data_IF_496569577154
#
_entry.id   IF_496569577154
#
_cell.length_a   1.000
_cell.length_b   1.000
_cell.length_c   1.000
_cell.angle_alpha   90.00
_cell.angle_beta   90.00
_cell.angle_gamma   90.00
#
_symmetry.space_group_name_H-M   'P 1'
#
loop_
_entity.id
_entity.type
_entity.pdbx_description
1 polymer ?
#
# COMPACT_ATOMS: atom_id res chain seq x y z
N UNK A 1 7.64 28.22 10.77
CA UNK A 1 9.09 27.12 10.57
C UNK A 1 7.58 26.16 9.71
N UNK A 2 8.03 25.95 8.15
CA UNK A 2 7.50 25.26 7.12
C UNK A 2 8.06 23.77 7.72
N UNK A 3 7.87 22.52 8.61
CA UNK A 3 7.59 21.91 8.79
C UNK A 3 8.21 20.91 7.59
N UNK A 4 9.51 20.87 6.57
CA UNK A 4 9.69 19.64 5.31
C UNK A 4 9.15 18.34 5.80
N UNK A 5 7.85 18.55 5.40
CA UNK A 5 7.77 16.35 5.76
C UNK A 5 8.34 15.61 5.23
N UNK A 6 9.38 14.92 5.87
CA UNK A 6 10.18 14.24 4.32
C UNK A 6 9.46 12.75 4.38
N UNK A 7 9.13 12.78 3.23
CA UNK A 7 8.21 11.48 2.59
C UNK A 7 8.98 10.30 2.90
N UNK A 8 8.46 10.23 3.89
CA UNK A 8 8.71 8.85 4.42
C UNK A 8 7.51 7.86 4.72
N UNK A 9 8.48 6.46 4.32
CA UNK A 9 7.39 5.22 4.71
C UNK A 9 7.65 4.02 5.53
N UNK A 10 6.93 3.95 6.45
CA UNK A 10 7.46 2.87 6.85
C UNK A 10 7.26 1.53 6.42
N UNK A 11 8.64 0.61 6.56
CA UNK A 11 8.43 -0.56 5.70
C UNK A 11 8.75 -1.83 6.53
N UNK A 12 9.11 -1.51 7.88
CA UNK A 12 8.71 -2.46 9.17
C UNK A 12 7.86 -2.62 10.48
N UNK A 13 6.51 -2.78 10.28
CA UNK A 13 5.71 -2.66 11.22
C UNK A 13 4.60 -3.78 10.99
N UNK A 14 4.48 -3.88 12.72
CA UNK A 14 4.08 -5.11 13.64
C UNK A 14 2.38 -4.36 13.51
N UNK A 15 1.66 -5.86 13.49
CA UNK A 15 0.02 -5.08 13.99
C UNK A 15 -0.36 -6.15 15.13
N UNK A 16 -1.64 -5.84 15.85
CA UNK A 16 -2.41 -7.23 16.69
C UNK A 16 -2.16 -8.50 16.14
N UNK A 17 -1.44 -8.48 14.73
CA UNK A 17 -1.14 -10.10 14.61
C UNK A 17 -0.60 -10.77 14.65
N UNK A 18 0.98 -9.82 14.79
CA UNK A 18 2.27 -10.18 15.79
C UNK A 18 1.81 -10.02 17.48
N UNK A 19 1.53 -11.68 17.54
CA UNK A 19 0.42 -11.69 18.81
C UNK A 19 1.21 -11.17 20.20
N UNK A 20 2.33 -11.11 20.13
CA UNK A 20 3.73 -10.94 21.87
C UNK A 20 3.91 -9.80 21.86
N UNK A 21 3.84 -8.73 20.67
CA UNK A 21 4.92 -7.58 20.82
C UNK A 21 3.81 -6.64 19.64
N UNK A 22 3.18 -6.95 18.77
CA UNK A 22 2.09 -6.08 17.92
C UNK A 22 0.65 -5.92 18.77
N UNK A 23 0.87 -4.52 19.19
CA UNK A 23 -0.50 -3.75 19.71
C UNK A 23 -1.46 -3.28 19.02
N UNK A 24 -1.10 -2.64 18.07
CA UNK A 24 -2.00 -1.50 17.51
C UNK A 24 -2.72 -2.46 16.20
N UNK A 25 -4.09 -1.84 16.40
CA UNK A 25 -4.80 -2.33 15.09
C UNK A 25 -4.64 -2.13 13.41
N UNK A 26 -5.06 -2.38 12.61
CA UNK A 26 -4.75 -2.20 11.51
C UNK A 26 -5.20 -0.86 11.35
N UNK A 27 -6.33 -0.48 11.75
CA UNK A 27 -6.94 0.64 11.48
C UNK A 27 -6.41 1.74 11.86
N UNK A 28 -6.20 1.94 12.71
CA UNK A 28 -4.70 2.91 13.88
C UNK A 28 -3.96 3.40 13.29
N UNK A 29 -2.79 2.13 12.62
CA UNK A 29 -2.03 2.42 12.11
C UNK A 29 -1.83 3.12 10.29
N UNK A 30 -3.19 3.10 9.65
CA UNK A 30 -3.38 3.31 8.68
C UNK A 30 -3.25 4.97 8.94
N UNK A 31 -4.93 4.89 9.83
CA UNK A 31 -5.45 6.33 10.41
C UNK A 31 -3.79 7.22 10.71
N UNK A 32 -3.12 6.67 11.54
CA UNK A 32 -1.63 7.35 12.14
C UNK A 32 -0.55 7.70 10.79
N UNK A 33 -0.50 7.31 10.15
CA UNK A 33 0.14 7.23 8.73
C UNK A 33 -0.33 8.41 8.07
N UNK A 34 -1.55 8.32 7.98
CA UNK A 34 -2.44 8.90 6.92
C UNK A 34 -2.58 10.48 7.20
N UNK A 35 -2.45 10.61 8.76
CA UNK A 35 -2.26 11.67 9.53
C UNK A 35 -1.29 12.66 9.62
N UNK A 36 -0.12 11.61 9.51
CA UNK A 36 1.50 11.78 9.58
C UNK A 36 2.06 12.12 8.38
N UNK A 37 1.16 11.88 7.12
CA UNK A 37 1.44 12.40 5.70
C UNK A 37 2.40 11.45 5.11
N UNK A 38 2.38 10.46 5.86
CA UNK A 38 3.04 9.29 4.96
C UNK A 38 1.70 8.93 3.82
N UNK A 39 2.49 8.75 2.49
CA UNK A 39 1.80 8.13 1.28
C UNK A 39 1.35 6.55 1.19
N UNK A 40 1.93 6.19 2.09
CA UNK A 40 1.93 4.60 2.50
C UNK A 40 2.55 4.06 3.49
N UNK A 41 2.43 2.66 3.58
CA UNK A 41 2.99 2.10 5.00
C UNK A 41 3.11 0.30 4.75
N UNK A 42 4.18 -0.14 4.97
CA UNK A 42 4.17 -1.39 4.75
C UNK A 42 3.69 -2.31 6.30
N UNK A 43 3.07 -3.62 6.38
CA UNK A 43 2.52 -4.65 7.55
C UNK A 43 3.68 -5.93 7.32
N UNK A 44 4.15 -6.09 8.22
CA UNK A 44 5.25 -6.95 8.30
C UNK A 44 5.31 -7.70 9.45
N UNK A 45 3.88 -8.47 9.91
CA UNK A 45 3.76 -9.49 10.69
C UNK A 45 4.80 -10.56 11.16
N UNK A 46 5.18 -10.94 12.35
CA UNK A 46 5.88 -11.92 12.94
C UNK A 46 5.17 -13.52 12.08
N UNK A 47 5.44 -13.88 10.67
CA UNK A 47 5.77 -14.84 10.29
C UNK A 47 4.55 -15.14 10.08
N UNK A 48 3.66 -14.53 9.54
CA UNK A 48 2.22 -14.46 9.04
C UNK A 48 1.82 -13.55 8.05
N UNK A 49 0.83 -13.71 7.45
CA UNK A 49 -0.26 -12.24 6.62
C UNK A 49 -1.48 -11.90 6.94
N UNK A 50 -1.51 -12.57 8.44
CA UNK A 50 -2.89 -12.21 8.58
C UNK A 50 -4.23 -11.16 8.28
N UNK A 51 -2.92 -9.47 8.60
CA UNK A 51 -3.39 -8.37 8.95
C UNK A 51 -3.91 -8.16 7.16
N UNK A 52 -3.04 -9.24 6.48
CA UNK A 52 -2.92 -7.92 4.31
C UNK A 52 -4.30 -8.08 4.30
N UNK A 53 -5.50 -8.94 4.50
CA UNK A 53 -6.91 -8.40 3.62
C UNK A 53 -7.58 -7.30 4.47
N UNK A 54 -7.59 -7.32 6.21
CA UNK A 54 -8.32 -6.17 6.80
C UNK A 54 -7.69 -4.74 6.00
N UNK A 55 -6.27 -4.99 5.73
CA UNK A 55 -5.23 -3.55 5.74
C UNK A 55 -5.84 -3.45 4.15
N UNK A 56 -5.56 -4.53 3.12
CA UNK A 56 -6.11 -4.28 1.76
C UNK A 56 -7.69 -3.41 1.97
N UNK A 57 -8.76 -3.89 2.50
CA UNK A 57 -10.06 -3.60 2.71
C UNK A 57 -10.14 -2.13 2.91
N UNK A 58 -9.14 -1.81 4.55
CA UNK A 58 -9.07 -0.86 4.92
C UNK A 58 -8.86 0.57 4.25
N UNK A 59 -7.79 0.28 3.52
CA UNK A 59 -6.99 0.98 2.50
C UNK A 59 -7.96 1.33 1.60
N UNK A 60 -8.47 0.48 0.94
CA UNK A 60 -9.17 0.90 -0.27
C UNK A 60 -10.51 1.79 -0.24
N UNK A 61 -11.08 1.22 1.17
CA UNK A 61 -12.03 2.37 1.75
C UNK A 61 -11.73 3.63 1.64
N UNK A 62 -10.65 3.78 2.62
CA UNK A 62 -9.76 5.37 2.43
C UNK A 62 -9.39 5.78 1.18
N UNK A 63 -9.31 5.12 0.20
CA UNK A 63 -8.68 5.85 -0.98
C UNK A 63 -10.41 5.90 -2.24
N UNK A 64 -11.13 5.38 -0.99
CA UNK A 64 -12.36 5.35 -2.39
C UNK A 64 -12.86 6.66 -3.22
N UNK A 65 -12.44 7.81 -2.01
CA UNK A 65 -12.61 9.08 -2.62
C UNK A 65 -11.45 9.63 -4.00
N UNK A 66 -10.02 9.71 -3.40
CA UNK A 66 -9.39 9.56 -4.12
C UNK A 66 -9.29 8.87 -5.42
N UNK A 67 -9.53 7.27 -5.70
CA UNK A 67 -10.07 6.71 -6.92
C UNK A 67 -11.37 6.98 -7.47
N UNK A 68 -12.45 7.62 -7.24
CA UNK A 68 -13.29 8.02 -7.70
C UNK A 68 -12.71 9.46 -9.05
N UNK A 69 -12.00 10.54 -8.08
CA UNK A 69 -11.43 11.44 -8.96
C UNK A 69 -10.25 11.42 -10.03
N UNK A 70 -9.53 9.69 -9.38
CA UNK A 70 -8.53 9.53 -10.98
C UNK A 70 -9.54 8.83 -12.08
N UNK A 71 -10.63 7.99 -11.64
CA UNK A 71 -11.39 7.76 -12.81
C UNK A 71 -12.43 8.53 -12.94
N UNK A 72 -12.48 9.99 -12.85
CA UNK A 72 -12.70 10.95 -13.59
C UNK A 72 -11.89 11.88 -14.52
N UNK A 73 -11.06 11.78 -13.69
CA UNK A 73 -9.60 12.58 -14.55
C UNK A 73 -9.40 11.63 -15.85
N UNK A 74 -9.55 10.36 -15.30
CA UNK A 74 -9.00 9.48 -17.02
C UNK A 74 -9.91 9.70 -18.12
N UNK A 75 -11.77 9.80 -17.39
CA UNK A 75 -12.16 9.90 -18.27
C UNK A 75 -12.51 11.26 -18.89
N UNK A 76 -12.52 12.50 -18.45
CA UNK A 76 -12.27 13.81 -19.04
C UNK A 76 -10.81 13.69 -19.63
N UNK A 77 -9.86 12.76 -19.56
CA UNK A 77 -9.11 13.44 -20.65
C UNK A 77 -8.76 12.56 -21.96
N UNK A 78 -10.01 10.83 -21.79
CA UNK A 78 -10.41 10.24 -23.13
C UNK A 78 -10.80 11.00 -24.06
N UNK A 79 -11.92 11.79 -23.27
CA UNK A 79 -12.87 12.89 -23.98
C UNK A 79 -12.29 13.66 -24.81
N UNK A 80 -11.36 14.49 -24.13
CA UNK A 80 -10.44 15.83 -24.81
C UNK A 80 -9.49 15.25 -25.39
N UNK A 81 -9.03 14.09 -25.28
CA UNK A 81 -8.01 13.28 -26.06
C UNK A 81 -8.44 12.53 -27.74
N UNK A 82 -10.00 12.68 -27.54
CA UNK A 82 -10.89 12.60 -28.32
C UNK A 82 -11.23 13.65 -29.55
N UNK A 83 -10.75 14.70 -28.77
CA UNK A 83 -11.53 16.04 -29.51
C UNK A 83 -12.94 17.04 -28.94
N UNK A 84 -13.48 15.86 -28.13
CA UNK A 84 -14.65 15.81 -27.58
C UNK A 84 -14.48 17.21 -26.19
N UNK A 85 -15.00 18.44 -26.07
CA UNK A 85 -14.74 19.31 -25.07
C UNK A 85 -16.07 19.12 -23.83
N UNK A 86 -14.78 18.06 -22.99
CA UNK A 86 -15.37 17.81 -22.01
C UNK A 86 -16.61 18.94 -20.75
N UNK A 87 -15.84 19.89 -20.83
CA UNK A 87 -16.59 21.37 -20.38
C UNK A 87 -18.08 21.49 -20.58
N UNK A 88 -18.08 21.48 -21.51
CA UNK A 88 -19.39 21.56 -22.37
C UNK A 88 -19.93 20.24 -22.18
N UNK A 89 -19.51 19.20 -22.58
CA UNK A 89 -20.60 18.13 -22.34
C UNK A 89 -20.67 17.65 -20.75
N UNK A 90 -20.11 17.98 -19.97
CA UNK A 90 -20.82 18.22 -18.47
C UNK A 90 -21.41 19.06 -17.84
N UNK A 91 -21.42 20.38 -18.53
CA UNK A 91 -22.73 21.41 -18.71
C UNK A 91 -23.86 21.08 -19.26
N UNK A 92 -23.58 20.58 -20.61
CA UNK A 92 -24.89 19.76 -21.25
C UNK A 92 -25.60 18.44 -20.19
N UNK A 93 -24.73 18.17 -19.75
CA UNK A 93 -25.08 16.64 -19.21
C UNK A 93 -26.05 17.03 -17.96
N UNK A 94 -25.62 18.18 -17.12
CA UNK A 94 -26.22 18.56 -16.08
C UNK A 94 -27.32 19.79 -16.43
N UNK A 95 -27.44 20.48 -17.19
CA UNK A 95 -28.67 21.28 -17.85
C UNK A 95 -29.87 19.75 -18.22
N UNK A 96 -29.51 18.72 -18.27
CA UNK A 96 -30.49 17.79 -19.11
C UNK A 96 -31.28 16.92 -17.99
N UNK A 97 -30.03 16.97 -16.61
CA UNK A 97 -30.20 16.42 -15.25
C UNK A 97 -31.01 17.16 -14.82
N UNK A 98 -31.23 18.86 -14.22
CA UNK A 98 -31.72 19.47 -13.62
C UNK A 98 -33.41 19.66 -14.66
N UNK A 99 -33.66 19.63 -15.71
CA UNK A 99 -34.90 19.78 -16.66
C UNK A 99 -35.44 17.99 -16.11
N UNK A 100 -34.53 16.85 -16.27
CA UNK A 100 -35.65 15.49 -15.79
C UNK A 100 -35.69 15.58 -14.02
N UNK A 101 -35.32 16.70 -13.14
CA UNK A 101 -35.57 16.62 -11.71
C UNK A 101 -37.07 17.26 -11.98
N UNK A 102 -36.93 18.42 -12.58
CA UNK A 102 -37.98 19.57 -13.12
C UNK A 102 -39.05 18.59 -13.29
N UNK A 103 -39.03 17.70 -14.73
CA UNK A 103 -40.04 16.66 -15.07
C UNK A 103 -40.57 16.09 -14.31
N UNK A 104 -40.05 15.45 -13.32
CA UNK A 104 -40.02 14.17 -12.20
C UNK A 104 -40.94 15.30 -11.59
N UNK A 105 -41.00 15.86 -11.25
CA UNK A 105 -41.23 17.25 -9.56
C UNK A 105 -42.91 17.54 -9.83
N UNK A 106 -43.12 18.07 -11.57
CA UNK A 106 -44.20 18.13 -12.25
C UNK A 106 -44.94 16.80 -12.33
N UNK A 107 -44.59 15.90 -12.62
CA UNK A 107 -45.27 14.70 -12.89
C UNK A 107 -46.15 14.37 -11.34
N UNK A 108 -45.21 14.64 -10.49
CA UNK A 108 -46.00 13.83 -9.08
C UNK A 108 -46.96 14.85 -8.59
N UNK A 109 -46.68 16.69 -8.84
CA UNK A 109 -47.62 16.74 -8.34
C UNK A 109 -48.65 16.96 -8.85
N UNK A 110 -48.48 16.70 -10.17
CA UNK A 110 -49.91 16.16 -11.54
C UNK A 110 -50.72 14.99 -11.01
N UNK A 111 -50.17 14.31 -10.38
CA UNK A 111 -50.24 12.62 -10.07
C UNK A 111 -51.29 12.66 -8.74
N UNK A 112 -50.70 13.40 -7.85
CA UNK A 112 -51.49 14.03 -6.13
C UNK A 112 -52.53 15.44 -6.47
N UNK A 113 -52.95 15.77 -7.77
CA UNK A 113 -53.94 16.86 -7.83
C UNK A 113 -53.01 17.66 -6.82
N UNK A 114 -51.72 17.94 -6.58
CA UNK A 114 -51.33 19.42 -6.03
C UNK A 114 -50.75 20.36 -6.73
N UNK A 115 -50.43 21.63 -6.22
CA UNK A 115 -49.69 22.85 -7.14
C UNK A 115 -48.62 22.48 -7.49
N UNK A 116 -47.95 22.89 -8.77
CA UNK A 116 -46.80 22.40 -9.31
C UNK A 116 -45.90 23.50 -8.66
N UNK A 117 -45.24 23.07 -8.14
CA UNK A 117 -44.17 23.32 -7.22
C UNK A 117 -43.02 24.53 -8.70
N UNK A 118 -42.35 25.77 -8.12
CA UNK A 118 -41.55 26.63 -8.54
C UNK A 118 -40.64 25.99 -9.29
N UNK A 119 -39.88 24.84 -8.71
CA UNK A 119 -38.31 24.01 -9.10
C UNK A 119 -39.10 23.02 -10.57
N UNK A 120 -39.99 23.00 -10.54
CA UNK A 120 -40.66 22.34 -11.14
C UNK A 120 -40.85 23.11 -13.19
N UNK A 121 -40.01 24.39 -12.97
CA UNK A 121 -40.58 25.36 -13.96
C UNK A 121 -39.03 25.55 -14.52
N UNK A 122 -38.46 24.19 -15.56
CA UNK A 122 -36.91 24.38 -15.47
C UNK A 122 -36.94 25.74 -16.55
N UNK A 123 -35.78 26.89 -16.56
CA UNK A 123 -35.26 27.68 -17.16
C UNK A 123 -33.93 27.15 -17.76
N UNK A 124 -33.64 26.66 -19.03
CA UNK A 124 -32.08 26.33 -19.36
C UNK A 124 -31.25 27.80 -18.98
N UNK A 125 -30.10 27.19 -18.51
CA UNK A 125 -29.08 28.42 -18.13
C UNK A 125 -28.77 29.01 -19.23
N UNK A 126 -27.80 30.54 -19.70
CA UNK A 126 -26.87 30.65 -20.55
C UNK A 126 -25.75 29.89 -20.21
N UNK A 127 -24.94 29.60 -21.70
CA UNK A 127 -24.06 28.19 -21.86
C UNK A 127 -22.42 29.17 -21.53
N UNK A 128 -21.61 29.09 -20.79
CA UNK A 128 -20.55 29.70 -20.08
C UNK A 128 -19.38 29.68 -21.43
N UNK A 129 -18.46 30.35 -21.46
CA UNK A 129 -17.49 30.47 -21.92
C UNK A 129 -16.50 29.24 -21.23
N UNK A 130 -16.19 28.45 -22.34
CA UNK A 130 -14.96 27.39 -21.53
C UNK A 130 -13.95 27.57 -22.20
N UNK A 131 -12.74 26.99 -21.60
CA UNK A 131 -11.25 27.18 -21.76
C UNK A 131 -11.41 26.51 -22.87
N UNK A 132 -10.16 25.97 -24.18
CA UNK A 132 -9.92 25.81 -25.09
C UNK A 132 -9.33 24.10 -24.83
N UNK A 133 -9.48 23.35 -25.68
CA UNK A 133 -9.58 21.79 -25.35
C UNK A 133 -8.22 21.73 -25.16
N UNK A 134 -6.81 21.96 -25.85
CA UNK A 134 -6.00 22.01 -25.02
C UNK A 134 -5.68 22.36 -23.93
N UNK A 135 -6.12 23.61 -23.26
CA UNK A 135 -6.15 23.64 -21.92
C UNK A 135 -6.65 22.57 -20.50
N UNK A 136 -7.61 22.55 -21.28
CA UNK A 136 -8.29 21.32 -20.06
C UNK A 136 -7.35 20.12 -20.22
N UNK A 137 -7.39 19.77 -21.16
CA UNK A 137 -6.28 18.79 -20.83
C UNK A 137 -5.20 18.64 -20.53
N UNK A 138 -4.16 20.23 -20.72
CA UNK A 138 -3.21 20.09 -19.67
C UNK A 138 -3.69 19.76 -18.23
N UNK A 139 -4.81 20.87 -17.89
CA UNK A 139 -5.23 21.07 -16.33
C UNK A 139 -5.87 19.37 -16.38
N UNK A 140 -6.49 18.72 -16.83
CA UNK A 140 -7.15 17.33 -16.53
C UNK A 140 -5.75 16.57 -15.97
N UNK A 141 -4.36 16.49 -16.77
CA UNK A 141 -3.77 15.62 -16.54
C UNK A 141 -2.90 15.87 -15.42
N UNK A 142 -2.57 17.76 -15.16
CA UNK A 142 -1.92 18.16 -13.89
C UNK A 142 -3.08 17.59 -12.59
N UNK A 143 -4.30 17.46 -12.67
CA UNK A 143 -5.05 17.10 -11.60
C UNK A 143 -4.96 15.26 -11.84
N UNK A 144 -4.86 14.67 -12.54
CA UNK A 144 -4.71 12.97 -12.93
C UNK A 144 -3.75 12.91 -12.13
N UNK A 145 -2.31 13.77 -11.86
CA UNK A 145 -0.87 13.62 -11.12
C UNK A 145 -0.80 13.72 -9.59
N UNK A 146 -1.70 14.75 -9.32
CA UNK A 146 -2.20 15.20 -8.25
C UNK A 146 -3.17 14.35 -7.54
N UNK A 147 -4.22 13.38 -7.80
CA UNK A 147 -5.17 12.96 -7.78
C UNK A 147 -4.21 11.80 -7.02
N UNK A 148 -3.03 10.77 -8.04
CA UNK A 148 -2.50 9.76 -7.69
C UNK A 148 -1.72 10.09 -6.76
N UNK A 149 -1.12 11.11 -6.69
CA UNK A 149 -0.23 11.61 -5.02
C UNK A 149 -0.93 11.67 -4.05
N UNK A 150 -2.08 11.60 -4.05
CA UNK A 150 -2.97 11.29 -2.71
C UNK A 150 -3.50 9.82 -2.38
N UNK A 151 -3.07 9.29 -3.09
CA UNK A 151 -3.31 7.63 -2.73
C UNK A 151 -2.38 7.25 -1.60
N UNK A 152 -3.34 6.49 -0.65
CA UNK A 152 -2.50 6.19 0.06
C UNK A 152 -1.95 4.19 -0.42
N UNK A 153 -0.47 3.97 -0.67
CA UNK A 153 0.01 2.64 -1.15
C UNK A 153 -0.17 1.89 0.20
N UNK A 154 -0.89 0.87 0.39
CA UNK A 154 -0.59 -0.52 0.91
C UNK A 154 0.61 -1.24 0.28
N UNK A 155 1.73 -1.76 1.15
CA UNK A 155 3.02 -2.74 1.49
C UNK A 155 2.63 -3.65 2.21
N UNK A 156 2.64 -4.93 1.05
CA UNK A 156 2.64 -6.03 1.80
C UNK A 156 3.48 -6.74 2.25
N UNK A 157 3.68 -7.59 3.17
CA UNK A 157 5.05 -8.10 3.60
C UNK A 157 4.72 -9.37 4.80
N UNK A 158 5.68 -9.35 5.10
CA UNK A 158 5.82 -10.05 6.52
C UNK A 158 7.40 -10.01 7.06
N UNK A 159 7.52 -10.21 8.48
CA UNK A 159 8.63 -10.55 8.83
C UNK A 159 9.01 -11.49 9.21
N UNK A 160 9.86 -12.29 8.39
CA UNK A 160 10.08 -14.15 8.12
C UNK A 160 10.81 -14.18 9.37
N UNK A 161 10.90 -15.62 9.46
CA UNK A 161 11.54 -16.16 10.30
C UNK A 161 12.56 -17.28 9.24
N UNK A 162 14.35 -16.53 9.52
CA UNK A 162 14.85 -17.75 8.55
C UNK A 162 15.72 -18.97 9.11
N UNK A 163 15.94 -19.71 8.95
CA UNK A 163 16.39 -21.05 9.28
C UNK A 163 18.11 -21.14 9.12
N UNK A 164 18.96 -21.45 9.70
CA UNK A 164 20.71 -21.02 9.50
C UNK A 164 20.96 -21.86 8.73
N UNK A 165 20.14 -23.34 8.50
CA UNK A 165 20.19 -24.29 7.91
C UNK A 165 19.02 -25.00 7.08
N UNK A 166 18.58 -25.97 6.38
CA UNK A 166 17.43 -26.55 5.66
C UNK A 166 16.57 -26.72 6.25
N UNK A 167 15.36 -26.52 6.24
CA UNK A 167 13.75 -26.41 6.85
C UNK A 167 13.71 -28.01 7.67
N UNK A 168 14.19 -28.95 6.82
CA UNK A 168 14.65 -30.86 7.50
C UNK A 168 15.09 -30.92 8.43
N UNK A 169 15.82 -29.72 8.97
CA UNK A 169 16.85 -29.80 9.99
C UNK A 169 16.83 -29.34 11.21
N UNK A 170 16.25 -30.18 12.13
CA UNK A 170 15.41 -29.07 13.46
C UNK A 170 16.21 -29.80 14.55
N UNK A 171 17.70 -29.56 15.02
CA UNK A 171 18.19 -30.06 15.59
C UNK A 171 18.50 -28.88 16.44
N UNK A 172 17.88 -28.84 17.82
CA UNK A 172 17.42 -27.41 19.49
C UNK A 172 18.91 -26.54 18.98
N UNK A 173 19.81 -27.22 19.09
CA UNK A 173 21.35 -26.78 19.54
C UNK A 173 21.62 -25.57 18.20
N UNK A 174 21.45 -26.20 16.91
CA UNK A 174 21.76 -25.55 15.71
C UNK A 174 20.69 -24.73 14.95
N UNK A 175 19.39 -25.30 15.22
CA UNK A 175 18.12 -25.00 14.39
C UNK A 175 17.46 -24.14 15.28
N UNK A 176 17.63 -23.70 16.65
CA UNK A 176 16.53 -23.43 17.27
C UNK A 176 16.75 -21.77 17.23
N UNK A 177 17.87 -21.21 17.02
CA UNK A 177 18.36 -20.39 16.16
C UNK A 177 17.60 -20.23 14.90
N UNK A 178 17.07 -18.69 15.03
CA UNK A 178 16.37 -17.76 13.35
C UNK A 178 16.54 -16.83 13.30
N UNK A 179 17.06 -16.77 12.30
CA UNK A 179 17.00 -15.17 11.88
C UNK A 179 15.84 -14.18 11.20
N UNK A 180 15.85 -12.92 11.64
CA UNK A 180 14.47 -12.23 11.22
C UNK A 180 15.29 -11.63 9.43
N UNK A 181 13.58 -11.23 8.82
CA UNK A 181 14.25 -11.16 7.00
C UNK A 181 13.09 -10.38 6.99
N UNK A 182 12.65 -9.43 6.39
CA UNK A 182 11.61 -8.29 5.99
C UNK A 182 11.50 -8.86 4.83
N UNK A 183 10.62 -9.04 3.99
CA UNK A 183 10.17 -9.88 3.06
C UNK A 183 8.83 -9.03 2.26
N UNK A 184 9.07 -8.22 1.14
CA UNK A 184 7.87 -7.21 0.96
C UNK A 184 7.62 -7.53 -0.48
N UNK A 185 6.21 -7.82 -0.63
CA UNK A 185 5.66 -7.80 -2.33
C UNK A 185 6.04 -6.22 -3.13
N UNK A 186 6.65 -6.80 -4.38
CA UNK A 186 7.10 -5.56 -4.93
C UNK A 186 6.09 -5.14 -5.92
N UNK A 187 5.28 -6.41 -6.70
CA UNK A 187 4.08 -6.24 -7.45
C UNK A 187 3.32 -7.89 -7.22
N UNK A 188 2.21 -7.63 -7.96
CA UNK A 188 1.48 -9.39 -8.11
C UNK A 188 1.89 -10.68 -7.95
N UNK A 189 3.40 -11.01 -9.22
CA UNK A 189 4.10 -12.11 -8.67
C UNK A 189 4.86 -12.35 -7.47
N UNK A 190 5.29 -11.23 -6.53
CA UNK A 190 6.10 -11.12 -5.38
C UNK A 190 5.06 -11.08 -4.33
N UNK A 191 3.90 -10.75 -4.02
CA UNK A 191 2.82 -11.26 -3.71
C UNK A 191 2.43 -12.51 -3.34
N UNK A 192 2.58 -13.30 -4.55
CA UNK A 192 2.00 -14.86 -5.42
C UNK A 192 3.56 -16.06 -4.45
N UNK A 193 4.52 -14.93 -4.53
CA UNK A 193 5.63 -15.18 -4.00
C UNK A 193 5.47 -15.62 -2.20
N UNK A 194 5.46 -14.43 -2.09
CA UNK A 194 5.36 -14.27 -0.43
C UNK A 194 4.25 -15.46 0.51
N UNK A 195 2.49 -15.29 -0.57
CA UNK A 195 2.01 -16.15 -0.18
C UNK A 195 2.66 -18.13 0.27
N UNK A 196 3.11 -17.99 -0.91
CA UNK A 196 4.00 -19.53 -0.71
C UNK A 196 4.65 -19.64 -0.15
N UNK A 197 5.93 -18.56 0.03
CA UNK A 197 6.57 -18.85 1.15
C UNK A 197 6.09 -18.38 2.60
N UNK A 198 5.41 -17.68 2.61
CA UNK A 198 4.40 -17.70 4.30
C UNK A 198 3.89 -19.27 4.36
N UNK A 199 3.41 -19.88 3.74
CA UNK A 199 2.86 -21.24 3.39
C UNK A 199 3.43 -22.37 3.79
N UNK A 200 4.58 -22.24 2.96
CA UNK A 200 5.63 -23.11 3.16
C UNK A 200 6.02 -23.08 4.69
N UNK A 201 5.92 -22.31 4.98
CA UNK A 201 7.04 -21.95 6.62
C UNK A 201 6.03 -22.31 7.45
N UNK A 202 4.72 -21.99 7.76
CA UNK A 202 3.63 -23.18 8.34
C UNK A 202 3.83 -24.75 8.03
N UNK A 203 4.07 -24.83 6.83
CA UNK A 203 3.81 -26.33 6.60
C UNK A 203 4.64 -27.44 6.84
N UNK A 204 5.56 -26.59 5.72
CA UNK A 204 6.96 -27.51 6.16
C UNK A 204 8.05 -27.03 6.83
N UNK A 205 8.00 -25.85 7.26
CA UNK A 205 9.30 -25.42 7.84
C UNK A 205 8.62 -24.92 9.62
N UNK A 206 7.70 -24.89 9.83
CA UNK A 206 7.63 -25.14 11.20
C UNK A 206 8.33 -25.89 12.49
N UNK A 207 9.12 -25.25 13.08
CA UNK A 207 10.08 -25.87 14.04
C UNK A 207 10.30 -24.73 15.35
N UNK A 208 9.18 -24.98 16.18
CA UNK A 208 8.87 -23.76 17.01
C UNK A 208 7.98 -22.58 16.41
N UNK A 209 8.90 -22.27 15.24
CA UNK A 209 8.19 -20.82 14.45
C UNK A 209 7.78 -21.36 13.54
N UNK A 210 7.10 -20.44 12.23
CA UNK A 210 7.21 -21.15 11.09
C UNK A 210 8.37 -20.61 10.51
N UNK A 211 9.40 -20.95 9.37
CA UNK A 211 10.65 -20.97 9.09
C UNK A 211 10.58 -21.24 7.56
N UNK A 212 11.55 -20.16 7.19
CA UNK A 212 11.88 -20.14 5.55
C UNK A 212 13.23 -20.93 5.67
N UNK A 213 14.02 -20.70 4.27
CA UNK A 213 15.26 -20.91 4.46
C UNK A 213 15.39 -20.41 3.65
N UNK A 214 17.54 -20.56 2.86
CA UNK A 214 17.68 -19.87 1.69
C UNK A 214 17.04 -20.25 0.46
N UNK A 215 16.88 -21.59 0.65
CA UNK A 215 16.78 -22.56 -0.73
C UNK A 215 15.02 -22.11 -1.21
N UNK A 216 14.23 -22.19 -0.38
CA UNK A 216 12.76 -21.89 -0.10
C UNK A 216 13.09 -19.79 -1.23
N UNK A 217 13.79 -19.07 -0.29
CA UNK A 217 13.59 -17.70 -0.77
C UNK A 217 14.64 -17.68 -1.97
N UNK A 218 14.95 -18.00 -2.50
CA UNK A 218 16.14 -18.34 -3.83
C UNK A 218 15.01 -18.88 -4.99
N UNK A 219 14.35 -19.84 -4.46
CA UNK A 219 12.99 -20.60 -5.22
C UNK A 219 11.75 -19.65 -5.83
N UNK A 220 11.94 -18.94 -5.10
CA UNK A 220 10.32 -17.85 -4.67
C UNK A 220 10.95 -16.04 -4.80
N UNK A 221 12.26 -15.86 -5.02
CA UNK A 221 12.62 -14.74 -5.02
C UNK A 221 11.71 -13.34 -5.56
N UNK A 222 11.27 -13.90 -7.17
CA UNK A 222 11.20 -12.90 -8.16
C UNK A 222 9.96 -11.79 -7.85
N UNK A 223 9.98 -10.70 -7.69
CA UNK A 223 9.04 -9.72 -7.49
C UNK A 223 8.83 -9.35 -5.97
N UNK A 224 10.25 -10.07 -5.72
CA UNK A 224 9.93 -9.29 -3.85
C UNK A 224 10.96 -8.20 -3.18
N UNK A 225 10.76 -7.80 -2.36
CA UNK A 225 12.23 -6.36 -1.91
C UNK A 225 11.98 -7.26 -0.68
N UNK A 226 13.63 -7.16 -0.19
CA UNK A 226 13.81 -7.78 0.98
C UNK A 226 15.08 -6.83 1.93
N UNK A 227 14.59 -6.81 3.11
CA UNK A 227 15.88 -6.04 3.77
C UNK A 227 16.30 -6.52 5.11
N UNK A 228 17.48 -6.53 5.38
CA UNK A 228 17.91 -7.15 6.44
C UNK A 228 17.67 -7.39 7.84
N UNK A 229 16.11 -6.34 8.48
CA UNK A 229 15.57 -6.16 9.60
C UNK A 229 15.72 -6.23 10.62
N UNK A 230 15.56 -5.77 11.94
CA UNK A 230 16.29 -5.52 12.85
C UNK A 230 17.51 -6.04 13.60
N UNK A 231 17.49 -6.21 14.93
CA UNK A 231 19.40 -6.58 15.38
C UNK A 231 19.39 -8.20 15.53
N UNK A 232 17.49 -8.61 15.08
CA UNK A 232 17.33 -10.38 14.89
C UNK A 232 17.73 -11.14 13.90
N UNK A 233 18.09 -10.15 12.72
CA UNK A 233 18.25 -10.14 11.19
C UNK A 233 19.77 -11.60 11.33
N UNK A 234 20.07 -11.30 10.24
CA UNK A 234 21.47 -12.69 9.86
C UNK A 234 22.55 -11.78 9.84
N UNK A 235 22.32 -10.56 9.36
CA UNK A 235 23.38 -9.61 9.01
C UNK A 235 24.41 -8.96 10.35
N UNK A 236 22.86 -8.44 11.41
CA UNK A 236 23.24 -7.28 12.17
C UNK A 236 23.93 -8.36 13.87
N UNK A 237 22.70 -9.84 13.74
CA UNK A 237 23.48 -10.64 14.42
C UNK A 237 25.01 -11.38 14.11
N UNK A 238 25.42 -11.48 13.09
CA UNK A 238 26.52 -11.46 12.72
C UNK A 238 27.74 -10.76 13.00
N UNK A 239 27.57 -9.16 12.81
CA UNK A 239 28.08 -8.61 13.01
C UNK A 239 28.27 -8.15 14.49
N UNK A 240 27.22 -8.58 15.44
CA UNK A 240 27.30 -8.42 16.90
C UNK A 240 27.92 -9.60 17.59
N UNK A 241 28.66 -10.49 17.07
CA UNK A 241 28.92 -12.01 17.31
C UNK A 241 30.39 -12.00 16.66
N UNK A 242 31.04 -10.78 16.02
CA UNK A 242 32.53 -9.98 16.02
C UNK A 242 32.70 -11.03 14.59
N UNK A 243 31.69 -11.75 14.02
CA UNK A 243 31.86 -12.71 12.66
C UNK A 243 31.76 -11.52 11.18
N UNK A 244 32.61 -11.05 11.13
CA UNK A 244 32.25 -9.88 10.00
C UNK A 244 32.44 -10.54 8.20
N UNK A 245 33.23 -11.78 8.56
CA UNK A 245 33.36 -12.66 6.90
C UNK A 245 31.93 -12.87 6.80
N UNK A 246 31.18 -13.96 7.88
CA UNK A 246 30.07 -14.41 7.05
C UNK A 246 28.92 -13.30 7.44
N UNK A 247 29.11 -12.18 8.15
CA UNK A 247 27.88 -10.88 7.77
C UNK A 247 28.33 -10.44 6.16
N UNK A 248 29.29 -10.44 5.97
CA UNK A 248 29.27 -9.95 4.22
C UNK A 248 29.37 -11.35 3.21
N UNK A 249 29.19 -12.48 3.60
CA UNK A 249 29.04 -13.11 2.98
C UNK A 249 27.20 -13.56 2.55
N UNK A 250 26.88 -13.16 4.29
CA UNK A 250 25.32 -13.17 3.78
C UNK A 250 25.28 -12.17 3.08
N UNK A 251 25.49 -10.81 3.19
CA UNK A 251 25.00 -9.74 2.13
C UNK A 251 25.40 -10.31 0.86
N UNK A 252 26.34 -10.53 0.26
CA UNK A 252 26.49 -11.08 -0.83
C UNK A 252 25.95 -12.45 -1.57
N UNK A 253 25.52 -13.38 -0.63
CA UNK A 253 24.25 -13.95 -0.81
C UNK A 253 23.28 -13.50 -1.09
N UNK A 254 22.59 -12.67 0.14
CA UNK A 254 21.21 -11.90 -0.29
C UNK A 254 21.30 -10.85 -1.58
N UNK A 255 22.15 -10.01 -2.05
CA UNK A 255 22.30 -9.31 -2.99
C UNK A 255 22.90 -10.49 -4.23
N UNK A 256 23.35 -11.37 -4.61
CA UNK A 256 23.11 -12.71 -5.58
C UNK A 256 21.34 -12.87 -6.14
N UNK A 257 20.77 -12.90 -4.70
CA UNK A 257 19.36 -13.23 -5.22
C UNK A 257 18.12 -12.77 -5.47
N UNK A 258 18.69 -11.37 -5.01
CA UNK A 258 17.63 -10.31 -4.71
C UNK A 258 18.12 -9.01 -5.88
N UNK A 259 19.30 -8.91 -6.02
CA UNK A 259 19.48 -7.98 -6.88
C UNK A 259 19.56 -6.57 -6.33
N UNK A 260 19.30 -6.23 -6.93
CA UNK A 260 18.82 -4.12 -6.49
C UNK A 260 17.62 -3.94 -5.70
N UNK A 261 17.07 -5.32 -5.27
CA UNK A 261 15.71 -5.44 -4.40
C UNK A 261 16.06 -5.90 -2.82
N UNK A 262 17.33 -5.85 -2.45
CA UNK A 262 18.06 -5.70 -1.33
C UNK A 262 18.42 -4.93 -0.66
N UNK A 263 17.99 -4.33 0.30
CA UNK A 263 18.65 -3.35 1.62
C UNK A 263 18.48 -4.01 2.84
N UNK A 264 19.90 -3.16 3.21
CA UNK A 264 20.35 -2.88 4.55
C UNK A 264 19.50 -1.94 5.47
N UNK A 265 18.67 -2.39 6.29
CA UNK A 265 18.15 -1.41 7.48
C UNK A 265 18.28 -0.97 8.31
N UNK A 266 17.92 0.62 8.23
CA UNK A 266 18.99 1.03 9.96
C UNK A 266 17.99 1.40 10.52
N UNK A 267 17.95 1.14 11.84
CA UNK A 267 16.81 1.74 12.96
C UNK A 267 17.50 2.39 13.89
N UNK A 268 16.78 3.56 13.71
CA UNK A 268 17.11 4.80 14.92
C UNK A 268 16.07 3.97 16.43
N UNK A 269 16.55 4.10 17.28
CA UNK A 269 15.61 4.06 18.70
C UNK A 269 16.48 5.24 19.00
N UNK A 270 16.25 5.93 20.25
CA UNK A 270 16.20 6.78 21.40
C UNK A 270 16.91 5.31 22.69
N UNK A 271 18.40 5.78 22.90
CA UNK A 271 18.84 4.94 23.46
C UNK A 271 19.16 6.03 24.80
N UNK A 272 18.45 5.52 25.91
CA UNK A 272 18.48 6.32 27.23
C UNK A 272 19.40 5.59 28.09
N UNK A 273 20.64 4.61 27.55
CA UNK A 273 21.35 4.25 28.28
C UNK A 273 22.54 4.33 27.35
N UNK A 274 23.60 5.25 28.59
CA UNK A 274 24.94 6.20 28.04
C UNK A 274 25.98 5.08 27.47
N UNK A 275 25.81 3.95 27.94
CA UNK A 275 26.61 2.69 27.19
C UNK A 275 26.47 1.79 26.06
N UNK A 276 25.02 2.41 25.39
CA UNK A 276 24.62 1.82 24.29
C UNK A 276 25.01 2.61 22.84
#
# INVERSE_FOLDING_TARGET
IVTIMQDFVHLHVHTQYSILDGQASVSRLVDKAMKDGMRGMAITDHGNMMAIKEFFNYTTKKNSGTNADIKMWKKRIALLENGEDAALKEWVDGQKKKQKEADELRRRAEANDEPIPAEANFVPEAQPEFPPIADQLATARVELVAARKRLFKPIFGCEMYVAPRRLDQMEKEKDGRRYHLIVLAKNETGYHNLVKLVSKSWTDGFYVRPRTDRFELEAHSEGLIVCSACIAGEVPRKILSGDLEGAEEAVQWYKRVFGDNYYLELQRHEVKDPNQ
#
